data_IF_117651490571
#
_entry.id   IF_117651490571
#
_cell.length_a   1.000
_cell.length_b   1.000
_cell.length_c   1.000
_cell.angle_alpha   90.00
_cell.angle_beta   90.00
_cell.angle_gamma   90.00
#
_symmetry.space_group_name_H-M   'P 1'
#
loop_
_entity.id
_entity.type
_entity.pdbx_description
1 polymer ?
#
# COMPACT_ATOMS: atom_id res chain seq x y z
N UNK A 1 -38.65 18.42 5.29
CA UNK A 1 -37.98 17.22 5.10
C UNK A 1 -36.66 17.71 4.67
N UNK A 2 -35.59 17.19 5.45
CA UNK A 2 -34.29 17.81 5.78
C UNK A 2 -33.64 16.54 5.61
N UNK A 3 -33.24 17.17 4.04
CA UNK A 3 -32.05 15.76 3.66
C UNK A 3 -30.76 15.72 4.34
N UNK A 4 -30.39 15.01 5.56
CA UNK A 4 -29.27 14.91 6.06
C UNK A 4 -28.13 14.79 4.65
N UNK A 5 -27.50 15.60 4.69
CA UNK A 5 -26.44 15.04 4.20
C UNK A 5 -25.39 14.07 4.48
N UNK A 6 -25.54 12.87 4.36
CA UNK A 6 -24.25 11.87 4.77
C UNK A 6 -23.35 12.55 4.92
N UNK A 7 -22.67 12.93 6.00
CA UNK A 7 -21.12 13.56 5.60
C UNK A 7 -20.06 12.96 5.22
N UNK A 8 -19.53 13.08 4.20
CA UNK A 8 -18.47 12.62 3.70
C UNK A 8 -17.22 12.97 4.29
N UNK A 9 -16.44 12.12 4.56
CA UNK A 9 -15.49 12.50 5.21
C UNK A 9 -15.10 14.08 5.11
N UNK A 10 -14.34 14.57 5.93
CA UNK A 10 -13.80 16.17 5.75
C UNK A 10 -12.48 15.40 5.07
N UNK A 11 -12.28 16.16 3.57
CA UNK A 11 -11.34 16.25 2.43
C UNK A 11 -9.63 16.62 3.50
N UNK A 12 -9.91 17.28 4.74
CA UNK A 12 -8.75 17.73 5.37
C UNK A 12 -8.29 16.46 6.60
N UNK A 13 -9.31 15.96 6.60
CA UNK A 13 -9.21 14.88 7.48
C UNK A 13 -8.50 14.00 6.57
N UNK A 14 -8.67 13.27 5.42
CA UNK A 14 -8.35 12.24 4.76
C UNK A 14 -7.18 12.32 4.36
N UNK A 15 -6.90 13.95 3.84
CA UNK A 15 -5.50 14.11 3.39
C UNK A 15 -4.34 13.82 4.69
N UNK A 16 -4.92 14.69 5.56
CA UNK A 16 -3.57 14.43 6.92
C UNK A 16 -3.55 12.95 7.04
N UNK A 17 -4.84 11.87 7.32
CA UNK A 17 -4.35 10.36 7.35
C UNK A 17 -4.03 10.10 6.43
N UNK A 18 -3.73 10.20 4.76
CA UNK A 18 -3.47 9.86 3.76
C UNK A 18 -2.06 10.13 4.22
N UNK A 19 -1.38 11.29 4.24
CA UNK A 19 0.14 11.73 4.35
C UNK A 19 0.68 11.10 5.40
N UNK A 20 -0.11 10.63 6.55
CA UNK A 20 0.63 10.28 7.87
C UNK A 20 0.70 8.70 7.44
N UNK A 21 -0.15 8.01 6.84
CA UNK A 21 0.06 6.41 6.35
C UNK A 21 1.39 6.81 5.12
N UNK A 22 1.35 7.46 4.54
CA UNK A 22 2.51 7.37 3.51
C UNK A 22 3.89 7.82 4.21
N UNK A 23 3.49 8.77 5.19
CA UNK A 23 5.41 8.72 5.84
C UNK A 23 5.25 7.94 6.95
N UNK A 24 4.62 6.63 7.67
CA UNK A 24 4.48 5.48 8.08
C UNK A 24 4.99 4.63 7.55
N UNK A 25 4.48 4.06 5.85
CA UNK A 25 4.57 3.05 5.04
C UNK A 25 6.24 3.47 3.94
N UNK A 26 6.63 4.76 4.40
CA UNK A 26 8.33 4.89 3.63
C UNK A 26 9.19 4.34 4.78
N UNK A 27 8.83 4.52 5.86
CA UNK A 27 10.01 4.57 7.06
C UNK A 27 9.66 2.88 7.11
N UNK A 28 8.58 2.54 6.99
CA UNK A 28 8.53 0.49 7.64
C UNK A 28 9.43 -0.07 6.28
N UNK A 29 8.89 0.53 4.91
CA UNK A 29 9.72 -0.24 3.84
C UNK A 29 10.85 -0.14 3.43
N UNK A 30 11.59 1.63 3.84
CA UNK A 30 12.90 1.54 4.08
C UNK A 30 13.75 1.25 5.03
N UNK A 31 13.09 0.58 5.93
CA UNK A 31 13.75 0.00 7.23
C UNK A 31 13.69 -0.83 7.14
N UNK A 32 12.58 -1.87 6.37
CA UNK A 32 12.94 -3.31 5.42
C UNK A 32 13.92 -3.70 4.34
N UNK A 33 13.79 -2.88 3.95
CA UNK A 33 14.97 -3.13 2.33
C UNK A 33 16.12 -2.72 2.43
N UNK A 34 16.67 -1.54 3.69
CA UNK A 34 17.48 -1.63 4.77
C UNK A 34 18.11 -2.95 5.51
N UNK A 35 17.30 -4.01 5.74
CA UNK A 35 17.11 -4.91 7.09
C UNK A 35 17.91 -6.24 5.62
N UNK A 36 17.22 -6.22 4.68
CA UNK A 36 17.03 -7.17 3.45
C UNK A 36 18.59 -6.97 3.11
N UNK A 37 18.65 -5.59 2.49
CA UNK A 37 20.04 -5.22 1.82
C UNK A 37 21.28 -5.77 2.82
N UNK A 38 21.01 -5.15 3.99
CA UNK A 38 22.01 -5.39 4.95
C UNK A 38 22.56 -6.71 4.90
N UNK A 39 21.97 -7.82 5.01
CA UNK A 39 21.70 -9.11 4.80
C UNK A 39 22.31 -9.71 3.67
N UNK A 40 22.70 -8.99 2.63
CA UNK A 40 22.85 -9.61 0.80
C UNK A 40 21.15 -10.62 1.08
N UNK A 41 20.15 -10.47 1.16
CA UNK A 41 18.80 -11.75 0.90
C UNK A 41 18.87 -11.62 0.04
N UNK A 42 19.18 -10.72 -0.94
CA UNK A 42 18.42 -10.23 -2.71
C UNK A 42 19.59 -9.59 -3.38
N UNK A 43 19.69 -9.60 -4.41
CA UNK A 43 19.91 -8.77 -5.70
C UNK A 43 19.82 -7.41 -5.54
N UNK A 44 20.36 -6.75 -5.54
CA UNK A 44 20.14 -5.03 -5.57
C UNK A 44 19.87 -4.68 -6.60
N UNK A 45 18.96 -5.19 -7.39
CA UNK A 45 18.68 -4.82 -8.45
C UNK A 45 18.17 -2.82 -8.72
N UNK A 46 17.98 -2.79 -10.00
CA UNK A 46 17.37 -1.50 -9.88
C UNK A 46 15.78 -1.21 -9.27
N UNK A 47 14.95 -2.47 -8.98
CA UNK A 47 13.90 -2.29 -8.73
C UNK A 47 13.90 -2.27 -6.71
N UNK A 48 15.31 -2.94 -6.06
CA UNK A 48 15.06 -2.82 -4.72
C UNK A 48 15.71 -1.80 -4.37
N UNK A 49 15.61 -1.02 -5.24
CA UNK A 49 17.02 0.70 -4.83
C UNK A 49 15.60 1.27 -4.16
N UNK A 50 16.50 2.30 -2.91
CA UNK A 50 15.54 2.99 -2.43
C UNK A 50 14.53 4.18 -2.60
N UNK A 51 14.90 4.79 -4.07
CA UNK A 51 14.15 5.53 -4.91
C UNK A 51 13.15 5.22 -5.24
N UNK A 52 13.83 3.71 -6.27
CA UNK A 52 12.40 2.97 -6.36
C UNK A 52 11.34 2.39 -5.18
N UNK A 53 11.94 2.04 -4.20
CA UNK A 53 10.95 1.68 -3.03
C UNK A 53 10.00 2.97 -2.78
N UNK A 54 10.31 4.39 -2.58
CA UNK A 54 10.15 5.59 -2.34
C UNK A 54 8.67 5.73 -3.23
N UNK A 55 9.31 5.67 -4.68
CA UNK A 55 8.46 5.91 -5.68
C UNK A 55 7.14 4.77 -5.86
N UNK A 56 7.29 3.84 -5.36
CA UNK A 56 6.30 2.61 -5.59
C UNK A 56 5.21 2.80 -4.56
N UNK A 57 5.98 2.60 -3.15
CA UNK A 57 5.66 3.41 -1.86
C UNK A 57 4.40 4.51 -2.25
N UNK A 58 4.72 5.48 -2.63
CA UNK A 58 3.89 6.80 -3.12
C UNK A 58 2.52 6.26 -3.71
N UNK A 59 3.22 5.74 -4.92
CA UNK A 59 1.95 5.41 -5.61
C UNK A 59 0.69 4.21 -4.98
N UNK A 60 1.26 2.97 -4.02
CA UNK A 60 0.74 2.12 -4.13
C UNK A 60 -0.35 2.93 -2.54
N UNK A 61 0.52 3.92 -1.60
CA UNK A 61 -0.90 4.58 -0.82
C UNK A 61 -1.32 5.75 -1.45
N UNK A 62 -1.05 6.63 -1.97
CA UNK A 62 -1.66 7.27 -2.75
C UNK A 62 -2.74 7.39 -3.56
N UNK A 63 -2.83 5.61 -4.97
CA UNK A 63 -3.53 4.69 -4.99
C UNK A 63 -4.65 4.49 -3.87
N UNK A 64 -4.20 3.96 -3.07
CA UNK A 64 -5.20 3.50 -1.60
C UNK A 64 -6.29 4.76 -1.52
N UNK A 65 -5.26 6.18 -1.07
CA UNK A 65 -6.36 6.78 -0.76
C UNK A 65 -7.18 7.32 -1.14
N UNK A 66 -6.87 7.55 -3.07
CA UNK A 66 -8.26 7.58 -3.70
C UNK A 66 -9.18 6.62 -3.96
N UNK A 67 -8.63 5.21 -3.82
CA UNK A 67 -9.86 4.22 -3.56
C UNK A 67 -10.73 4.47 -2.42
N UNK A 68 -10.07 4.93 -1.21
CA UNK A 68 -10.71 5.16 -0.12
C UNK A 68 -11.83 6.08 0.23
N UNK A 69 -11.17 7.02 -0.61
CA UNK A 69 -12.27 8.71 -0.79
C UNK A 69 -13.05 7.99 -1.86
N UNK A 70 -12.92 7.28 -2.93
CA UNK A 70 -14.18 7.04 -3.91
C UNK A 70 -15.15 6.10 -3.21
N UNK A 71 -14.56 5.18 -1.98
CA UNK A 71 -15.43 4.43 -1.81
C UNK A 71 -16.32 5.30 -0.40
N UNK A 72 -15.84 6.51 0.19
CA UNK A 72 -16.91 6.87 1.41
C UNK A 72 -17.78 7.88 0.68
N UNK A 73 -17.78 8.10 -0.26
CA UNK A 73 -18.47 8.75 -1.20
C UNK A 73 -19.33 7.75 -2.48
N UNK A 74 -19.74 6.59 -2.56
CA UNK A 74 -20.38 5.84 -3.26
C UNK A 74 -20.97 4.03 -2.06
N UNK A 75 -20.04 3.74 -1.13
CA UNK A 75 -20.17 2.48 -0.27
C UNK A 75 -21.02 2.43 0.33
N UNK A 76 -22.13 2.11 1.20
CA UNK A 76 -22.60 2.05 2.22
C UNK A 76 -22.08 1.78 3.45
N UNK A 77 -20.57 0.60 3.08
CA UNK A 77 -19.80 -0.01 4.07
C UNK A 77 -18.51 0.34 3.86
N UNK A 78 -17.58 1.47 3.35
CA UNK A 78 -16.41 1.89 2.93
C UNK A 78 -15.44 1.13 3.54
N UNK A 79 -15.24 1.09 4.62
CA UNK A 79 -14.42 0.39 5.75
C UNK A 79 -13.90 -0.98 5.26
N UNK A 80 -15.09 -1.83 5.51
CA UNK A 80 -14.92 -2.94 5.28
C UNK A 80 -14.72 -3.39 3.58
N UNK A 81 -15.50 -2.60 2.77
CA UNK A 81 -14.81 -2.69 1.36
C UNK A 81 -13.89 -2.28 1.08
N UNK A 82 -12.92 -1.53 1.76
CA UNK A 82 -11.42 -1.16 1.56
C UNK A 82 -10.94 -1.98 1.87
N UNK A 83 -10.64 -2.69 3.35
CA UNK A 83 -9.90 -4.13 3.31
C UNK A 83 -10.18 -4.98 3.00
N UNK A 84 -11.13 -5.07 2.01
CA UNK A 84 -11.32 -6.37 1.21
C UNK A 84 -10.73 -6.30 -0.52
N UNK A 85 -10.77 -4.35 -0.85
CA UNK A 85 -10.01 -3.89 -1.70
C UNK A 85 -8.46 -3.98 -2.06
N UNK A 86 -8.07 -3.65 -0.74
CA UNK A 86 -6.92 -3.79 -0.23
C UNK A 86 -5.95 -5.47 -0.55
N UNK A 87 -6.88 -6.08 0.14
CA UNK A 87 -6.53 -7.46 0.62
C UNK A 87 -6.40 -8.25 -1.08
N UNK A 88 -7.27 -7.90 -2.31
CA UNK A 88 -7.29 -7.87 -3.78
C UNK A 88 -6.15 -7.39 -4.25
N UNK A 89 -6.13 -5.96 -4.03
CA UNK A 89 -5.21 -5.62 -4.73
C UNK A 89 -3.48 -5.89 -4.39
N UNK A 90 -3.45 -5.91 -3.07
CA UNK A 90 -2.18 -6.38 -2.50
C UNK A 90 -1.95 -8.28 -3.19
N UNK A 91 -2.63 -9.32 -3.30
CA UNK A 91 -2.99 -10.15 -3.84
C UNK A 91 -2.16 -9.80 -5.54
N UNK A 92 -2.87 -9.08 -6.04
CA UNK A 92 -3.31 -8.81 -7.71
C UNK A 92 -2.15 -8.34 -7.62
N UNK A 93 -1.13 -7.45 -6.88
CA UNK A 93 -0.25 -6.35 -6.74
C UNK A 93 1.31 -7.39 -7.05
N UNK A 94 1.51 -8.69 -6.70
CA UNK A 94 2.39 -9.94 -6.87
C UNK A 94 2.59 -10.05 -8.05
N UNK A 95 1.48 -9.90 -9.06
CA UNK A 95 1.39 -10.15 -10.41
C UNK A 95 3.16 -9.65 -11.31
N UNK A 96 2.86 -8.33 -11.18
CA UNK A 96 4.34 -7.95 -11.59
C UNK A 96 5.47 -8.43 -11.23
N UNK A 97 5.49 -8.68 -9.63
CA UNK A 97 6.80 -9.42 -9.59
C UNK A 97 7.11 -10.91 -9.99
N UNK A 98 6.22 -11.87 -10.12
CA UNK A 98 6.28 -12.76 -10.62
C UNK A 98 6.33 -12.88 -12.10
N UNK A 99 6.01 -11.92 -12.66
CA UNK A 99 6.28 -11.28 -14.12
C UNK A 99 7.92 -11.43 -14.06
N UNK A 100 8.70 -10.71 -13.18
CA UNK A 100 9.57 -10.28 -13.25
C UNK A 100 10.21 -11.55 -13.17
N UNK A 101 10.23 -12.49 -12.19
CA UNK A 101 10.98 -13.60 -12.04
C UNK A 101 10.93 -14.96 -13.00
N UNK A 102 9.89 -15.00 -14.12
CA UNK A 102 9.66 -15.29 -15.07
C UNK A 102 10.27 -14.57 -16.34
N UNK A 103 10.55 -13.48 -16.16
CA UNK A 103 11.21 -12.70 -17.82
C UNK A 103 12.43 -12.66 -17.38
N UNK A 104 12.76 -11.79 -16.28
CA UNK A 104 13.73 -11.04 -16.26
C UNK A 104 15.03 -11.88 -15.76
N UNK A 105 16.21 -12.26 -16.88
CA UNK A 105 17.55 -12.92 -16.38
C UNK A 105 18.01 -12.54 -14.39
N UNK A 106 18.06 -10.78 -14.97
CA UNK A 106 18.39 -10.11 -13.88
C UNK A 106 17.92 -10.20 -12.28
N UNK A 107 16.82 -10.60 -12.10
CA UNK A 107 15.83 -10.92 -11.21
C UNK A 107 16.05 -12.19 -10.56
N UNK A 108 16.72 -12.10 -9.32
CA UNK A 108 16.39 -13.85 -8.70
C UNK A 108 15.57 -13.92 -8.37
N UNK A 109 14.52 -15.52 -7.73
CA UNK A 109 13.91 -15.66 -7.06
C UNK A 109 13.55 -15.36 -5.39
N UNK A 110 14.85 -14.86 -4.93
CA UNK A 110 15.22 -14.30 -4.03
C UNK A 110 14.36 -13.09 -3.83
N UNK A 111 14.80 -12.05 -4.91
CA UNK A 111 14.69 -10.18 -5.00
C UNK A 111 13.56 -10.57 -5.60
N UNK A 112 12.48 -11.02 -6.05
CA UNK A 112 11.20 -11.61 -6.21
C UNK A 112 10.30 -11.48 -5.08
N UNK A 113 10.54 -12.52 -3.96
CA UNK A 113 9.88 -12.69 -3.39
C UNK A 113 10.08 -11.16 -2.28
N UNK A 114 11.21 -11.02 -1.97
CA UNK A 114 11.92 -9.24 -1.67
C UNK A 114 10.80 -8.08 -2.24
N UNK A 115 10.97 -8.12 -3.30
CA UNK A 115 9.48 -7.07 -3.61
C UNK A 115 7.99 -7.31 -3.26
N UNK A 116 7.56 -8.45 -3.40
CA UNK A 116 6.30 -8.95 -3.11
C UNK A 116 6.19 -8.67 -1.32
N UNK A 117 7.24 -8.89 -1.05
CA UNK A 117 7.54 -8.19 1.01
C UNK A 117 7.31 -6.59 1.32
N UNK A 118 8.29 -5.83 0.46
CA UNK A 118 7.88 -4.74 0.22
C UNK A 118 6.48 -4.00 -0.10
N UNK A 119 5.64 -5.03 -0.51
CA UNK A 119 3.75 -4.64 -0.78
C UNK A 119 3.22 -4.52 0.16
N UNK A 120 3.63 -5.45 1.56
CA UNK A 120 2.59 -5.91 2.63
C UNK A 120 2.89 -4.53 3.71
N UNK A 121 4.23 -4.12 3.98
CA UNK A 121 4.07 -2.89 5.19
C UNK A 121 3.22 -1.95 4.96
N UNK A 122 3.09 -1.64 3.62
CA UNK A 122 2.03 -0.37 3.00
C UNK A 122 0.72 -0.71 2.73
N UNK A 123 0.64 -1.73 2.42
CA UNK A 123 -1.18 -2.04 2.69
C UNK A 123 -1.79 -2.26 4.24
N UNK A 124 -0.91 -3.33 4.43
CA UNK A 124 -0.83 -2.99 6.58
C UNK A 124 -1.39 -1.96 6.87
N UNK A 125 -0.41 -0.67 6.65
CA UNK A 125 -0.45 0.64 7.14
C UNK A 125 -1.72 0.99 6.70
N UNK A 126 -1.94 1.15 5.31
CA UNK A 126 -3.08 1.69 4.68
C UNK A 126 -4.82 1.57 5.58
N UNK A 127 -4.55 -0.20 5.39
CA UNK A 127 -5.66 -0.60 6.34
C UNK A 127 -6.14 -0.59 7.14
N UNK A 128 -4.78 -0.12 8.35
CA UNK A 128 -5.11 0.39 9.83
C UNK A 128 -5.23 1.73 9.57
N UNK A 129 -4.66 2.55 9.15
CA UNK A 129 -4.61 3.99 9.36
C UNK A 129 -6.10 5.17 8.35
N UNK A 130 -6.36 4.53 7.22
CA UNK A 130 -7.26 5.29 6.63
C UNK A 130 -8.37 4.84 7.18
N UNK A 131 -9.21 3.76 7.36
CA UNK A 131 -10.33 4.08 7.36
C UNK A 131 -10.48 4.08 8.84
N UNK A 132 -11.66 4.73 9.53
CA UNK A 132 -12.14 4.71 10.83
C UNK A 132 -12.27 3.42 11.46
N UNK A 133 -12.96 2.60 11.28
CA UNK A 133 -13.08 1.13 12.06
C UNK A 133 -12.56 -0.15 11.14
N UNK A 134 -11.31 -0.23 10.73
CA UNK A 134 -11.01 -1.28 9.83
C UNK A 134 -11.43 -2.67 10.22
N UNK A 135 -11.54 -2.97 11.66
CA UNK A 135 -11.68 -4.01 12.06
C UNK A 135 -13.12 -4.34 13.06
N UNK A 136 -14.09 -3.19 12.96
CA UNK A 136 -15.33 -3.23 13.35
C UNK A 136 -15.67 -3.31 14.68
N UNK A 137 -14.79 -2.50 15.31
CA UNK A 137 -15.04 -2.11 16.87
C UNK A 137 -16.08 -0.52 16.99
#
# INVERSE_FOLDING_TARGET
MSTTRQSSIDNQTLATRGFGTLAIALAANFALGWAVLSQDLVASTEFFRYPAIGVWTLLGIGGATVVYWGLTQRSATPDQTFVLVAAVVLVLSFLPDIGLALTADSVTTSEAIGLMILHVPPAVVAVLALPETPLGR
#
